data_IF_024888635270
#
_entry.id   IF_024888635270
#
_cell.length_a   1.000
_cell.length_b   1.000
_cell.length_c   1.000
_cell.angle_alpha   90.00
_cell.angle_beta   90.00
_cell.angle_gamma   90.00
#
_symmetry.space_group_name_H-M   'P 1'
#
loop_
_entity.id
_entity.type
_entity.pdbx_description
1 polymer ?
#
# COMPACT_ATOMS: atom_id res chain seq x y z
N UNK A 1 4.40 -15.48 6.36
CA UNK A 1 3.59 -14.47 6.39
C UNK A 1 2.20 -15.09 6.11
N UNK A 2 2.08 -16.26 5.11
CA UNK A 2 1.19 -17.55 4.49
C UNK A 2 0.41 -18.18 6.09
N UNK A 3 1.50 -18.75 7.00
CA UNK A 3 1.16 -19.20 8.06
C UNK A 3 0.21 -18.51 9.10
N UNK A 4 0.35 -17.04 9.26
CA UNK A 4 -0.25 -16.18 10.03
C UNK A 4 -1.47 -15.57 8.94
N UNK A 5 -1.82 -15.75 7.89
CA UNK A 5 -2.94 -15.43 7.47
C UNK A 5 -3.84 -16.59 7.04
N UNK A 6 -3.15 -18.21 7.11
CA UNK A 6 -4.10 -19.01 7.81
C UNK A 6 -4.77 -19.15 9.25
N UNK A 7 -4.44 -18.56 10.06
CA UNK A 7 -4.50 -18.42 11.09
C UNK A 7 -5.57 -16.93 11.44
N UNK A 8 -5.36 -16.11 10.60
CA UNK A 8 -5.70 -14.47 10.49
C UNK A 8 -5.77 -13.97 9.12
N UNK A 9 -6.88 -14.35 8.41
CA UNK A 9 -7.06 -13.83 7.11
C UNK A 9 -6.95 -12.45 7.11
N UNK A 10 -7.03 -11.53 7.74
CA UNK A 10 -7.19 -10.08 8.27
C UNK A 10 -6.23 -9.53 8.49
N UNK A 11 -5.07 -10.59 9.18
CA UNK A 11 -3.72 -9.58 9.28
C UNK A 11 -3.41 -8.63 8.81
N UNK A 12 -3.57 -7.49 9.20
CA UNK A 12 -2.68 -6.29 8.39
C UNK A 12 -1.53 -6.51 8.06
N UNK A 13 -0.17 -6.55 8.82
CA UNK A 13 1.12 -6.10 8.23
C UNK A 13 1.06 -8.07 7.87
N UNK A 14 0.83 -8.85 7.94
CA UNK A 14 1.16 -10.04 7.24
C UNK A 14 0.63 -10.04 6.07
N UNK A 15 -0.47 -9.37 5.81
CA UNK A 15 -0.64 -9.20 4.33
C UNK A 15 0.62 -7.99 3.29
N UNK A 16 0.10 -7.24 4.14
CA UNK A 16 1.57 -5.77 3.87
C UNK A 16 2.98 -6.83 3.28
N UNK A 17 3.33 -7.36 4.54
CA UNK A 17 5.15 -8.07 4.32
C UNK A 17 4.66 -8.84 3.05
N UNK A 18 3.40 -10.35 3.35
CA UNK A 18 3.14 -10.67 1.99
C UNK A 18 3.65 -10.31 0.62
N UNK A 19 2.49 -8.78 0.31
CA UNK A 19 2.64 -8.32 -0.38
C UNK A 19 3.93 -7.50 -0.96
N UNK A 20 4.53 -7.06 -0.18
CA UNK A 20 6.12 -6.95 -0.59
C UNK A 20 6.80 -7.55 -1.21
N UNK A 21 6.65 -9.03 -0.35
CA UNK A 21 7.92 -10.09 -1.11
C UNK A 21 6.92 -10.43 -2.74
N UNK A 22 5.80 -10.16 -2.87
CA UNK A 22 5.42 -10.83 -4.06
C UNK A 22 5.51 -9.62 -4.86
N UNK A 23 5.75 -8.42 -4.81
CA UNK A 23 6.14 -7.29 -5.68
C UNK A 23 7.06 -7.49 -6.13
N UNK A 24 8.26 -7.71 -4.97
CA UNK A 24 9.63 -7.51 -4.85
C UNK A 24 10.11 -9.06 -5.99
N UNK A 25 9.06 -9.94 -6.34
CA UNK A 25 9.11 -11.28 -7.28
C UNK A 25 8.45 -11.07 -8.34
N UNK A 26 7.96 -9.52 -8.81
CA UNK A 26 7.51 -8.60 -9.89
C UNK A 26 5.95 -9.81 -10.26
N UNK A 27 5.05 -10.49 -8.93
CA UNK A 27 3.93 -10.22 -9.09
C UNK A 27 2.94 -9.33 -8.07
N UNK A 28 2.74 -8.35 -9.21
CA UNK A 28 2.03 -7.56 -8.91
C UNK A 28 0.52 -7.36 -8.44
N UNK A 29 0.13 -8.57 -9.25
CA UNK A 29 -1.20 -8.70 -9.18
C UNK A 29 -1.71 -9.56 -7.98
N UNK A 30 -0.40 -10.33 -7.57
CA UNK A 30 -0.86 -10.62 -6.57
C UNK A 30 -0.73 -10.07 -5.08
N UNK A 31 0.38 -8.99 -5.07
CA UNK A 31 0.30 -7.78 -4.72
C UNK A 31 -0.50 -7.08 -3.67
N UNK A 32 -0.89 -6.50 -5.14
CA UNK A 32 -2.11 -5.56 -5.19
C UNK A 32 -3.02 -6.56 -4.21
N UNK A 33 -3.30 -7.91 -4.74
CA UNK A 33 -4.80 -8.57 -3.91
C UNK A 33 -4.46 -8.01 -2.14
N UNK A 34 -2.99 -8.30 -1.53
CA UNK A 34 -2.78 -8.52 -0.30
C UNK A 34 -2.68 -6.98 0.32
N UNK A 35 -2.03 -6.05 -0.21
CA UNK A 35 -2.24 -4.73 -0.10
C UNK A 35 -3.50 -4.24 0.15
N UNK A 36 -4.13 -4.45 -0.78
CA UNK A 36 -5.75 -4.37 -0.55
C UNK A 36 -6.77 -5.18 0.35
N UNK A 37 -6.16 -6.37 0.93
CA UNK A 37 -6.82 -7.00 2.16
C UNK A 37 -5.96 -6.03 3.08
N UNK A 38 -5.16 -5.68 3.73
CA UNK A 38 -4.65 -4.61 4.42
C UNK A 38 -5.39 -3.90 4.66
N UNK A 39 -5.48 -3.22 3.78
CA UNK A 39 -6.44 -1.95 3.97
C UNK A 39 -7.99 -2.08 4.21
N UNK A 40 -8.43 -3.22 3.91
CA UNK A 40 -9.54 -3.59 4.24
C UNK A 40 -9.95 -4.23 5.48
N UNK A 41 -8.92 -4.43 5.95
CA UNK A 41 -8.63 -4.83 7.54
C UNK A 41 -8.42 -3.59 8.43
N UNK A 42 -7.77 -2.59 7.90
CA UNK A 42 -7.52 -1.56 8.59
C UNK A 42 -7.32 -0.23 7.07
N UNK A 43 -8.33 0.77 6.97
CA UNK A 43 -8.46 1.31 6.16
C UNK A 43 -7.57 2.49 6.38
N UNK A 44 -7.07 2.93 7.63
CA UNK A 44 -6.57 4.06 8.34
C UNK A 44 -4.88 3.84 8.56
N UNK A 45 -4.06 2.46 7.89
CA UNK A 45 -3.39 1.54 7.54
C UNK A 45 -1.74 2.69 6.75
N UNK A 46 -1.68 3.91 7.67
CA UNK A 46 -0.55 4.53 6.21
C UNK A 46 0.03 4.52 5.62
N UNK A 47 0.94 3.12 6.08
CA UNK A 47 2.31 2.75 5.22
C UNK A 47 1.42 1.68 4.19
N UNK A 48 0.16 1.18 4.00
CA UNK A 48 -0.13 0.44 3.27
C UNK A 48 -1.19 1.47 1.96
N UNK A 49 -1.34 2.69 2.45
CA UNK A 49 -1.74 3.57 1.15
C UNK A 49 -0.09 4.04 0.36
N UNK A 50 0.86 4.33 1.39
CA UNK A 50 1.97 4.08 0.07
C UNK A 50 2.75 3.29 -0.40
N UNK A 51 2.52 2.29 -0.06
CA UNK A 51 2.87 0.87 -1.01
C UNK A 51 1.62 0.36 -2.28
N UNK A 52 0.67 0.78 -1.77
CA UNK A 52 -0.35 0.63 -2.65
C UNK A 52 0.26 1.67 -3.60
N UNK A 53 0.13 3.08 -3.42
CA UNK A 53 0.51 3.99 -4.44
C UNK A 53 2.22 4.12 -4.82
N UNK A 54 2.97 3.54 -4.35
CA UNK A 54 4.16 2.81 -4.98
C UNK A 54 4.13 1.88 -6.52
N UNK A 55 3.14 0.86 -5.85
CA UNK A 55 2.87 -0.23 -6.88
C UNK A 55 2.20 0.45 -8.21
N UNK A 56 1.25 1.53 -7.27
CA UNK A 56 0.35 2.07 -9.03
C UNK A 56 1.11 3.05 -9.95
N UNK A 57 2.32 4.07 -9.22
CA UNK A 57 3.29 4.28 -10.11
C UNK A 57 4.27 3.49 -10.79
N UNK A 58 4.40 2.06 -10.06
CA UNK A 58 4.85 1.12 -11.02
C UNK A 58 4.62 0.46 -12.50
N UNK A 59 3.16 0.67 -12.01
CA UNK A 59 2.21 0.29 -13.42
C UNK A 59 1.49 1.19 -14.11
N UNK A 60 2.06 2.42 -13.90
CA UNK A 60 1.86 3.82 -14.58
C UNK A 60 0.16 3.81 -14.55
N UNK A 61 -0.17 3.31 -13.50
CA UNK A 61 -2.03 3.60 -12.91
C UNK A 61 -1.66 4.77 -12.22
N UNK A 62 -1.10 6.45 -12.66
CA UNK A 62 -0.71 7.57 -11.76
C UNK A 62 -2.21 8.00 -11.11
N UNK A 63 -3.18 8.03 -11.48
CA UNK A 63 -4.74 8.85 -11.37
C UNK A 63 -4.57 7.96 -9.42
N UNK A 64 -4.72 6.50 -9.91
CA UNK A 64 -4.93 5.63 -8.39
C UNK A 64 -3.71 5.73 -7.68
N UNK A 65 -2.58 5.94 -7.72
CA UNK A 65 -1.55 6.61 -6.84
C UNK A 65 -1.90 7.62 -6.47
N UNK A 66 -2.51 8.81 -7.01
CA UNK A 66 -2.65 9.53 -6.17
C UNK A 66 -3.74 10.02 -5.21
N UNK A 67 -4.54 8.86 -5.41
CA UNK A 67 -5.51 9.00 -4.71
C UNK A 67 -5.11 8.29 -3.18
N UNK A 68 -4.11 7.35 -3.41
CA UNK A 68 -3.52 6.65 -2.29
C UNK A 68 -2.29 7.50 -1.93
N UNK A 69 -1.70 8.47 -2.29
CA UNK A 69 -0.53 9.25 -1.77
C UNK A 69 -1.63 10.65 -1.05
N UNK A 70 -2.75 11.22 -1.24
CA UNK A 70 -3.80 11.84 -1.11
C UNK A 70 -4.03 10.89 0.47
N UNK A 71 -4.09 9.96 0.62
CA UNK A 71 -5.26 9.05 1.78
C UNK A 71 -3.78 8.87 2.31
N UNK A 72 -2.67 8.68 2.56
CA UNK A 72 -1.43 8.54 3.14
C UNK A 72 -1.14 10.34 4.06
N UNK A 73 -1.29 11.34 3.02
CA UNK A 73 -1.27 12.39 3.80
C UNK A 73 -2.72 13.04 4.73
N UNK A 74 -3.71 12.62 4.74
CA UNK A 74 -4.63 12.42 5.58
C UNK A 74 -4.65 12.15 7.23
N UNK A 75 -3.84 10.62 6.76
CA UNK A 75 -3.39 9.87 7.78
C UNK A 75 -2.06 10.41 8.88
N UNK A 76 -1.23 10.78 7.61
CA UNK A 76 0.33 11.06 8.46
C UNK A 76 0.88 11.85 7.06
N UNK A 77 0.40 13.44 7.85
CA UNK A 77 1.00 14.72 6.60
C UNK A 77 2.25 14.86 7.04
N UNK A 78 2.84 14.56 8.32
CA UNK A 78 4.49 14.85 8.66
C UNK A 78 5.62 13.27 8.67
N UNK A 79 4.78 12.16 7.94
CA UNK A 79 5.76 11.37 8.34
C UNK A 79 6.78 10.87 6.95
N UNK A 80 7.62 9.87 7.56
CA UNK A 80 8.69 9.53 6.40
C UNK A 80 7.99 10.08 4.67
N UNK A 81 7.35 9.81 4.42
CA UNK A 81 6.46 9.85 3.14
C UNK A 81 5.91 10.81 2.69
N UNK A 82 5.83 12.20 3.56
CA UNK A 82 5.01 13.04 3.04
C UNK A 82 5.43 13.86 2.08
N UNK A 83 6.85 14.53 1.91
CA UNK A 83 7.58 15.19 1.07
C UNK A 83 7.13 14.30 -0.61
N UNK A 84 7.64 13.16 -0.18
CA UNK A 84 7.54 12.74 -1.61
C UNK A 84 5.84 12.23 -2.18
N UNK A 85 4.83 11.94 -0.81
CA UNK A 85 3.74 12.01 -1.58
C UNK A 85 3.24 13.46 -2.11
N UNK A 86 3.70 14.60 -1.29
CA UNK A 86 3.13 16.24 -2.34
C UNK A 86 3.84 16.04 -3.08
N UNK A 87 5.10 15.85 -3.63
CA UNK A 87 5.39 15.94 -5.17
C UNK A 87 4.43 15.50 -6.34
N UNK A 88 4.02 14.17 -5.84
CA UNK A 88 2.94 13.54 -6.43
C UNK A 88 1.80 14.34 -6.65
N UNK A 89 1.44 14.95 -5.79
CA UNK A 89 0.19 15.67 -5.70
C UNK A 89 -0.03 16.79 -6.40
N UNK A 90 1.44 17.48 -6.52
CA UNK A 90 1.32 18.93 -7.83
C UNK A 90 1.84 18.31 -9.16
N UNK A 91 0.95 18.96 -9.92
CA UNK A 91 0.97 19.23 -11.72
C UNK A 91 1.60 19.51 -12.46
#
# INVERSE_FOLDING_TARGET
>A
FERALEIEPKHVEANLNLATMLEEDEQNEAALRHYKRALAADPFYADAHVSLALLYEKLGLRRTAREHWRRYLQLDSGGSWADVARRHLVD
#
